data_IF_516271367143
#
_entry.id   IF_516271367143
#
_cell.length_a   1.000
_cell.length_b   1.000
_cell.length_c   1.000
_cell.angle_alpha   90.00
_cell.angle_beta   90.00
_cell.angle_gamma   90.00
#
_symmetry.space_group_name_H-M   'P 1'
#
loop_
_entity.id
_entity.type
_entity.pdbx_description
1 polymer ?
#
# COMPACT_ATOMS: atom_id res chain seq x y z
N UNK A 1 -24.49 -5.12 9.97
CA UNK A 1 -24.07 -6.89 10.63
C UNK A 1 -23.90 -7.57 9.73
N UNK A 2 -22.67 -8.34 9.81
CA UNK A 2 -22.24 -9.46 9.12
C UNK A 2 -23.43 -10.70 9.09
N UNK A 3 -23.39 -10.73 7.29
CA UNK A 3 -24.11 -11.77 6.89
C UNK A 3 -24.17 -13.34 7.33
N UNK A 4 -22.92 -13.57 7.34
CA UNK A 4 -21.96 -14.92 7.71
C UNK A 4 -21.39 -15.03 9.01
N UNK A 5 -20.89 -16.24 9.60
CA UNK A 5 -19.44 -16.27 10.56
C UNK A 5 -18.30 -16.29 10.18
N UNK A 6 -17.65 -16.47 8.91
CA UNK A 6 -16.98 -15.48 7.96
C UNK A 6 -16.41 -14.37 8.00
N UNK A 7 -17.68 -13.77 7.81
CA UNK A 7 -17.40 -12.33 7.42
C UNK A 7 -17.60 -11.50 8.85
N UNK A 8 -18.18 -11.92 9.70
CA UNK A 8 -17.96 -11.55 11.39
C UNK A 8 -16.34 -11.67 11.52
N UNK A 9 -15.99 -13.45 11.43
CA UNK A 9 -14.73 -13.59 11.58
C UNK A 9 -13.68 -12.50 11.35
N UNK A 10 -13.41 -12.05 9.97
CA UNK A 10 -13.06 -10.83 8.91
C UNK A 10 -13.16 -9.50 9.64
N UNK A 11 -14.46 -8.92 10.36
CA UNK A 11 -14.42 -7.49 10.67
C UNK A 11 -14.06 -8.02 11.91
N UNK A 12 -13.58 -8.49 12.95
CA UNK A 12 -13.47 -9.37 14.42
C UNK A 12 -11.94 -8.98 14.26
N UNK A 13 -10.91 -9.55 13.01
CA UNK A 13 -9.59 -9.61 12.60
C UNK A 13 -9.29 -7.93 12.69
N UNK A 14 -10.08 -7.00 12.26
CA UNK A 14 -9.69 -5.80 11.50
C UNK A 14 -9.77 -4.64 12.80
N UNK A 15 -10.79 -5.09 14.02
CA UNK A 15 -10.46 -4.81 14.94
C UNK A 15 -9.82 -4.59 15.41
N UNK A 16 -9.33 -2.81 16.24
CA UNK A 16 -8.49 -2.18 17.12
C UNK A 16 -8.03 -3.44 18.35
N UNK A 17 -6.70 -3.36 18.65
CA UNK A 17 -6.27 -4.48 19.24
C UNK A 17 -5.51 -4.12 19.85
N UNK A 18 -5.35 -4.36 21.42
CA UNK A 18 -3.91 -4.26 22.49
C UNK A 18 -2.54 -4.50 22.46
N UNK A 19 -2.57 -5.29 21.58
CA UNK A 19 -1.23 -5.55 20.96
C UNK A 19 -1.63 -5.90 19.32
N UNK A 20 -1.14 -5.15 19.00
CA UNK A 20 -1.16 -5.13 17.48
C UNK A 20 -0.92 -6.52 16.31
N UNK A 21 -1.63 -6.91 15.30
CA UNK A 21 -0.71 -7.49 14.00
C UNK A 21 0.65 -6.75 13.68
N UNK A 22 0.61 -8.37 12.57
CA UNK A 22 2.04 -7.43 11.68
C UNK A 22 1.17 -6.41 10.85
N UNK A 23 1.77 -5.62 10.40
CA UNK A 23 1.70 -4.00 9.22
C UNK A 23 1.32 -5.11 7.93
N UNK A 24 0.58 -5.33 6.95
CA UNK A 24 0.47 -5.93 5.79
C UNK A 24 1.10 -4.51 4.96
N UNK A 25 1.84 -4.74 3.98
CA UNK A 25 2.26 -3.95 2.71
C UNK A 25 1.33 -4.17 1.66
N UNK A 26 1.09 -3.11 0.96
CA UNK A 26 1.08 -3.31 -0.42
C UNK A 26 1.95 -2.68 -1.30
N UNK A 27 2.12 -3.08 -3.01
CA UNK A 27 3.28 -2.77 -3.46
C UNK A 27 2.27 -2.42 -4.65
N UNK A 28 2.54 -0.88 -5.15
CA UNK A 28 1.30 -0.42 -6.47
C UNK A 28 2.77 -0.04 -7.41
N UNK A 29 2.06 0.20 -8.98
CA UNK A 29 2.43 0.29 -9.43
C UNK A 29 1.71 1.30 -10.15
N UNK A 30 2.66 2.96 -9.72
CA UNK A 30 2.01 3.98 -10.88
C UNK A 30 1.54 4.23 -12.08
N UNK A 31 1.00 5.00 -12.84
CA UNK A 31 0.86 5.25 -13.47
C UNK A 31 2.36 5.18 -14.78
N UNK A 32 2.84 5.47 -14.72
CA UNK A 32 4.58 5.83 -15.35
C UNK A 32 5.19 4.64 -14.37
N UNK A 33 5.94 3.30 -14.97
CA UNK A 33 7.20 2.85 -14.34
C UNK A 33 7.59 2.01 -15.28
N UNK A 34 9.24 2.23 -14.67
CA UNK A 34 10.08 1.47 -15.61
C UNK A 34 10.69 -0.28 -15.39
N UNK A 35 11.69 -0.31 -15.85
CA UNK A 35 12.40 -2.12 -15.10
C UNK A 35 12.98 -1.91 -14.25
N UNK A 36 13.79 -1.06 -13.46
CA UNK A 36 14.23 -0.63 -12.21
C UNK A 36 13.33 -0.61 -11.15
N UNK A 37 12.23 0.39 -11.34
CA UNK A 37 11.02 0.56 -10.41
C UNK A 37 10.28 -0.82 -10.26
N UNK A 38 10.15 -0.91 -11.32
CA UNK A 38 9.27 -2.64 -11.10
C UNK A 38 10.29 -3.62 -10.43
N UNK A 39 11.07 -3.76 -10.65
CA UNK A 39 12.40 -5.08 -10.15
C UNK A 39 12.09 -4.66 -8.69
N UNK A 40 12.66 -3.08 -8.47
CA UNK A 40 13.01 -2.75 -6.96
C UNK A 40 11.46 -3.32 -6.19
N UNK A 41 10.24 -2.75 -6.57
CA UNK A 41 8.64 -3.01 -6.00
C UNK A 41 8.55 -5.00 -5.89
N UNK A 42 9.13 -5.32 -6.62
CA UNK A 42 8.99 -6.91 -6.80
C UNK A 42 10.32 -7.53 -5.25
N UNK A 43 11.08 -6.82 -5.31
CA UNK A 43 12.05 -7.68 -4.35
C UNK A 43 12.03 -7.03 -3.07
N UNK A 44 11.16 -5.55 -2.92
CA UNK A 44 10.83 -5.02 -1.36
C UNK A 44 9.73 -6.12 -1.25
N UNK A 45 8.19 -5.94 -2.30
CA UNK A 45 7.54 -7.13 -1.80
C UNK A 45 8.09 -8.51 -1.07
N UNK A 46 9.26 -9.08 -2.11
CA UNK A 46 9.90 -10.33 -1.92
C UNK A 46 10.51 -10.85 -0.35
N UNK A 47 10.78 -9.33 0.09
CA UNK A 47 11.30 -9.33 1.40
C UNK A 47 10.26 -9.13 2.85
N UNK A 48 9.19 -8.48 2.26
CA UNK A 48 8.23 -8.53 3.01
C UNK A 48 7.10 -9.58 3.33
N UNK A 49 7.44 -10.70 2.34
CA UNK A 49 6.62 -11.87 2.77
C UNK A 49 7.02 -12.28 4.21
N UNK A 50 5.56 -13.06 4.68
CA UNK A 50 4.50 -13.06 3.93
C UNK A 50 3.45 -11.64 3.95
N UNK A 51 3.40 -10.85 4.68
CA UNK A 51 3.24 -9.83 5.27
C UNK A 51 2.79 -8.38 3.85
N UNK A 52 2.82 -8.78 2.81
CA UNK A 52 2.71 -8.38 1.70
C UNK A 52 2.03 -8.95 0.56
N UNK A 53 1.70 -7.78 -0.07
CA UNK A 53 0.58 -7.49 -1.54
C UNK A 53 1.02 -7.02 -2.74
N UNK A 54 1.17 -7.21 -3.35
CA UNK A 54 1.33 -6.41 -4.90
C UNK A 54 0.54 -6.49 -6.07
N UNK A 55 0.38 -5.05 -6.18
CA UNK A 55 -0.76 -5.27 -7.49
C UNK A 55 -0.10 -5.49 -8.79
N UNK A 56 -0.81 -6.23 -9.53
CA UNK A 56 -0.47 -6.59 -10.68
C UNK A 56 -0.59 -5.22 -11.73
N UNK A 57 -1.86 -4.76 -11.64
CA UNK A 57 -2.45 -3.55 -12.79
C UNK A 57 -2.04 -2.24 -12.44
N UNK A 58 -1.57 -1.58 -13.27
CA UNK A 58 -1.24 -0.30 -13.08
C UNK A 58 -2.17 0.69 -12.78
N UNK A 59 -2.19 1.54 -11.62
CA UNK A 59 -2.96 2.39 -10.92
C UNK A 59 -2.65 3.92 -11.11
N UNK A 60 -3.51 4.98 -11.23
CA UNK A 60 -3.02 6.00 -11.46
C UNK A 60 -3.69 6.82 -9.98
N UNK A 61 -2.02 7.28 -9.60
CA UNK A 61 -1.98 7.41 -8.17
C UNK A 61 -1.18 8.50 -7.85
N UNK A 62 -1.70 9.81 -7.42
CA UNK A 62 -0.66 11.00 -7.28
C UNK A 62 -1.01 11.64 -5.86
N UNK A 63 0.31 10.38 -4.98
CA UNK A 63 -0.22 10.91 -3.56
C UNK A 63 -0.10 12.08 -2.71
N UNK A 64 0.38 12.62 -3.56
CA UNK A 64 0.50 14.21 -3.17
C UNK A 64 -0.28 15.06 -3.65
N UNK A 65 -1.05 14.81 -4.39
CA UNK A 65 -2.57 15.23 -4.93
C UNK A 65 -3.85 15.19 -4.42
N UNK A 66 -4.33 13.54 -4.18
CA UNK A 66 -5.11 13.02 -3.97
C UNK A 66 -4.90 11.70 -3.37
N UNK A 67 -5.37 11.39 -2.17
CA UNK A 67 -5.15 10.34 -0.97
C UNK A 67 -6.51 9.69 -1.14
N UNK A 68 -7.22 9.53 -1.38
CA UNK A 68 -8.49 9.33 -1.86
C UNK A 68 -8.35 7.77 -1.76
N UNK A 69 -7.74 7.58 -3.09
CA UNK A 69 -7.49 5.84 -3.44
C UNK A 69 -6.89 4.98 -2.84
N UNK A 70 -5.97 6.11 -1.41
CA UNK A 70 -4.68 4.63 -0.74
C UNK A 70 -5.49 4.75 0.39
N UNK A 71 -6.88 5.28 0.92
CA UNK A 71 -7.61 5.59 1.92
C UNK A 71 -8.50 4.33 1.47
N UNK A 72 -9.04 4.02 0.39
CA UNK A 72 -9.98 3.23 -0.09
C UNK A 72 -9.37 1.86 -0.11
N UNK A 73 -8.30 2.41 -0.83
CA UNK A 73 -7.05 0.39 -1.02
C UNK A 73 -6.66 0.42 0.74
N UNK A 74 -6.60 1.03 1.77
CA UNK A 74 -6.23 0.70 2.79
C UNK A 74 -7.29 -0.16 3.52
N UNK A 75 -8.31 0.71 3.86
CA UNK A 75 -9.88 0.12 4.37
C UNK A 75 -10.64 -1.61 3.42
N UNK A 76 -9.95 -1.43 2.49
CA UNK A 76 -10.39 -2.52 1.67
C UNK A 76 -9.47 -3.47 1.68
N UNK A 77 -8.02 -3.73 1.78
CA UNK A 77 -6.91 -4.79 2.06
C UNK A 77 -6.95 -4.74 3.34
N UNK A 78 -7.35 -4.16 4.28
CA UNK A 78 -6.44 -3.72 5.52
C UNK A 78 -4.80 -3.77 6.18
N UNK A 79 -4.53 -3.35 5.36
CA UNK A 79 -3.26 -2.41 4.61
C UNK A 79 -3.01 -1.10 5.23
N UNK A 80 -1.72 -1.15 6.51
CA UNK A 80 -1.43 0.50 6.47
C UNK A 80 -0.19 0.82 5.94
N UNK A 81 0.85 0.10 5.31
CA UNK A 81 1.61 0.41 4.79
C UNK A 81 1.56 0.17 2.92
N UNK A 82 2.51 1.44 1.98
CA UNK A 82 2.18 1.32 0.82
C UNK A 82 3.33 1.51 0.54
N UNK A 83 3.96 1.47 -0.76
CA UNK A 83 5.26 1.50 -1.47
C UNK A 83 4.66 2.02 -2.81
N UNK A 84 4.38 2.96 -3.91
CA UNK A 84 4.18 3.42 -4.91
C UNK A 84 5.59 3.69 -5.80
N UNK A 85 5.25 2.76 -6.92
CA UNK A 85 6.42 2.88 -7.77
C UNK A 85 5.84 4.15 -8.78
N UNK A 86 6.74 4.92 -8.96
CA UNK A 86 6.58 6.11 -10.20
C UNK A 86 7.52 6.57 -10.91
N UNK A 87 7.86 7.04 -12.20
CA UNK A 87 8.97 7.54 -12.79
C UNK A 87 8.63 8.67 -13.70
N UNK A 88 9.14 9.79 -13.30
CA UNK A 88 9.12 10.96 -14.34
C UNK A 88 10.52 11.44 -14.70
N UNK A 89 10.45 12.46 -15.85
CA UNK A 89 11.81 13.44 -15.93
C UNK A 89 12.34 14.21 -14.61
N UNK A 90 10.90 14.83 -14.14
CA UNK A 90 11.40 14.93 -12.68
C UNK A 90 12.09 14.24 -10.81
N UNK A 91 11.10 13.31 -11.32
CA UNK A 91 11.66 12.30 -10.33
C UNK A 91 11.66 10.99 -10.87
N UNK A 92 12.87 10.86 -11.25
CA UNK A 92 13.31 9.60 -11.73
C UNK A 92 13.49 8.36 -11.03
N UNK A 93 12.71 7.09 -11.15
CA UNK A 93 13.18 5.93 -10.64
C UNK A 93 12.51 6.12 -9.00
N UNK A 94 11.31 6.79 -8.73
CA UNK A 94 10.61 7.21 -7.27
C UNK A 94 9.92 6.29 -6.66
N UNK A 95 10.01 5.65 -5.71
CA UNK A 95 9.58 5.66 -5.00
C UNK A 95 8.77 6.06 -3.77
N UNK A 96 7.47 6.29 -3.89
CA UNK A 96 6.19 6.89 -2.47
C UNK A 96 6.21 5.91 -1.57
N UNK A 97 6.76 6.18 -0.21
CA UNK A 97 6.38 5.32 1.39
C UNK A 97 5.58 6.07 1.67
N UNK A 98 4.36 5.26 2.15
CA UNK A 98 3.25 5.49 2.97
C UNK A 98 2.95 5.05 3.69
N UNK A 99 2.74 5.55 5.43
CA UNK A 99 2.11 4.95 6.07
C UNK A 99 0.42 5.47 6.73
N UNK A 100 -0.17 4.52 6.88
CA UNK A 100 -1.90 5.16 7.36
C UNK A 100 -1.61 4.72 8.83
N UNK A 101 -2.77 5.58 9.26
CA UNK A 101 -3.75 5.57 11.03
C UNK A 101 -5.08 5.48 10.84
N UNK A 102 -5.64 5.06 11.27
CA UNK A 102 -7.10 4.56 11.19
C UNK A 102 -7.91 4.61 10.00
N UNK A 103 -7.12 4.14 8.87
CA UNK A 103 -7.55 4.11 7.16
C UNK A 103 -6.96 5.42 6.49
N UNK A 104 -6.34 6.60 7.49
CA UNK A 104 -6.51 8.15 6.44
C UNK A 104 -4.58 7.88 6.75
N UNK A 105 -4.26 8.64 5.71
CA UNK A 105 -2.80 8.92 5.57
C UNK A 105 -2.21 9.70 6.93
N UNK A 106 -0.80 9.00 7.41
CA UNK A 106 -0.49 9.27 8.30
C UNK A 106 0.64 10.19 8.11
N UNK A 107 2.07 9.95 7.13
CA UNK A 107 2.42 10.17 6.87
C UNK A 107 3.00 9.67 5.01
N UNK A 108 3.66 10.83 4.39
CA UNK A 108 4.34 10.08 3.37
C UNK A 108 5.62 10.51 2.81
N UNK A 109 6.33 9.72 1.88
CA UNK A 109 8.06 10.33 1.92
C UNK A 109 8.33 9.55 0.51
N UNK A 110 8.81 10.30 -0.01
CA UNK A 110 9.60 10.31 -1.58
C UNK A 110 11.18 9.43 -0.99
N UNK A 111 11.40 8.79 -2.17
CA UNK A 111 12.89 7.91 -2.10
C UNK A 111 12.99 7.85 -3.76
N UNK A 112 13.80 8.37 -4.07
CA UNK A 112 14.25 8.53 -5.81
C UNK A 112 15.96 7.17 -5.55
N UNK A 113 15.54 6.10 -6.18
CA UNK A 113 16.82 5.47 -6.56
C UNK A 113 17.44 5.26 -8.06
#
# INVERSE_FOLDING_TARGET
KPKNARSKRALKAREPKVEENPKQAIFIRGSSTNQVVNTALSDLCSIKKPYSTMFSKKNVIHPFEDQSSLEFFSQKNDASLFCIGSNSKKRPNNLVFVRMFDYQVLDMIELGI
#
